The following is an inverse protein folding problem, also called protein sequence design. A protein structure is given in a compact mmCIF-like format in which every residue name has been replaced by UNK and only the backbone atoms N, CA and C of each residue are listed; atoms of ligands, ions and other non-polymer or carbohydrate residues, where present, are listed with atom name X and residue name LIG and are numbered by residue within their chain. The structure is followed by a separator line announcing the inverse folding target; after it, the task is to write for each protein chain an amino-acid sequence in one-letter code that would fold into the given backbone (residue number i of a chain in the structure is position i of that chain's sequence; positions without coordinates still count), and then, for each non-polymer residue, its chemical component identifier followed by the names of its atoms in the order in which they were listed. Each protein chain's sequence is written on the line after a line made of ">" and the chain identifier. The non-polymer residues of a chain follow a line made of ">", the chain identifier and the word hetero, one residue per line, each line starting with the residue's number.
data_IF_502680168664
#
_entry.id   IF_502680168664
#
_cell.length_a   1.000
_cell.length_b   1.000
_cell.length_c   1.000
_cell.angle_alpha   90.00
_cell.angle_beta   90.00
_cell.angle_gamma   90.00
#
_symmetry.space_group_name_H-M   'P 1'
#
loop_
_entity.id
_entity.type
_entity.pdbx_description
1 polymer ?
#
# COMPACT_ATOMS: atom_id res chain seq x y z
N UNK A 1 34.12 1.79 -7.26
CA UNK A 1 32.44 2.26 -7.66
C UNK A 1 31.70 1.33 -7.54
N UNK A 2 30.88 1.35 -7.07
CA UNK A 2 29.54 1.93 -6.85
C UNK A 2 28.34 1.86 -6.07
N UNK A 3 28.50 1.54 -4.88
CA UNK A 3 27.82 1.58 -3.85
C UNK A 3 27.35 2.55 -3.00
N UNK A 4 27.75 3.83 -3.12
CA UNK A 4 27.47 5.00 -3.30
C UNK A 4 26.68 5.32 -3.91
N UNK A 5 26.60 5.31 -5.48
CA UNK A 5 25.79 5.38 -6.39
C UNK A 5 24.57 4.97 -6.38
N UNK A 6 24.26 3.60 -5.69
CA UNK A 6 22.60 2.90 -6.02
C UNK A 6 22.55 4.00 -4.77
N UNK A 7 22.74 3.70 -3.21
CA UNK A 7 22.07 4.62 -2.34
C UNK A 7 21.65 5.98 -2.55
N UNK A 8 22.50 6.81 -3.42
CA UNK A 8 21.88 8.08 -3.76
C UNK A 8 21.04 7.78 -4.99
N UNK A 9 20.79 7.15 -5.63
CA UNK A 9 19.64 7.08 -6.54
C UNK A 9 18.17 6.57 -6.05
N UNK A 10 18.45 5.47 -4.81
CA UNK A 10 17.68 4.83 -4.00
C UNK A 10 17.13 6.24 -3.21
N UNK A 11 17.49 6.60 -2.54
CA UNK A 11 17.36 8.63 -1.80
C UNK A 11 17.00 9.19 -2.73
N UNK A 12 17.72 9.74 -3.68
CA UNK A 12 16.44 10.21 -4.68
C UNK A 12 15.20 9.56 -5.48
N UNK A 13 15.15 8.63 -5.62
CA UNK A 13 13.97 8.08 -5.80
C UNK A 13 12.69 7.61 -4.26
N UNK A 14 12.91 8.06 -3.33
CA UNK A 14 11.96 8.26 -2.11
C UNK A 14 11.96 9.55 -2.26
N UNK A 15 12.61 10.17 -2.30
CA UNK A 15 12.67 11.90 -2.26
C UNK A 15 11.77 12.37 -2.86
N UNK A 16 11.21 11.58 -4.18
CA UNK A 16 9.88 11.89 -4.90
C UNK A 16 8.81 11.42 -4.20
N UNK A 17 7.75 12.26 -4.34
CA UNK A 17 6.32 12.91 -3.75
C UNK A 17 5.42 11.51 -4.45
N UNK A 18 5.70 11.52 -5.58
CA UNK A 18 5.17 10.15 -6.43
C UNK A 18 5.75 8.69 -5.15
N UNK A 19 6.66 8.62 -5.56
CA UNK A 19 7.11 7.37 -4.64
C UNK A 19 6.90 7.25 -3.44
N UNK A 20 6.53 8.05 -2.48
CA UNK A 20 6.28 8.18 -1.40
C UNK A 20 4.75 7.99 -1.18
N UNK A 21 4.15 8.47 -2.08
CA UNK A 21 2.53 8.37 -2.24
C UNK A 21 2.44 6.83 -2.86
N UNK A 22 3.15 6.31 -3.29
CA UNK A 22 3.40 4.85 -3.78
C UNK A 22 3.21 3.73 -2.73
N UNK A 23 4.66 3.81 -2.01
CA UNK A 23 5.11 3.57 -0.88
C UNK A 23 4.29 3.56 0.13
N UNK A 24 2.89 4.53 0.61
CA UNK A 24 2.50 4.75 1.62
C UNK A 24 0.97 3.90 0.74
N UNK A 25 0.47 3.51 -0.28
CA UNK A 25 -0.61 3.00 -0.65
C UNK A 25 -0.32 1.43 -0.74
N UNK A 26 0.72 1.07 -0.99
CA UNK A 26 1.11 -0.42 -0.58
C UNK A 26 1.45 -0.70 0.64
N UNK A 27 2.16 0.32 1.24
CA UNK A 27 1.66 0.09 3.20
C UNK A 27 0.26 0.06 3.80
N UNK A 28 -0.75 0.77 3.74
CA UNK A 28 -1.67 0.70 3.40
C UNK A 28 -2.72 -0.22 3.02
N UNK A 29 -2.36 -0.46 2.05
CA UNK A 29 -3.30 -1.99 1.16
C UNK A 29 -2.64 -3.37 2.47
N UNK A 30 -1.31 -3.43 2.63
CA UNK A 30 -0.68 -4.31 2.90
C UNK A 30 -1.69 -4.60 4.27
N UNK A 31 -1.19 -3.48 5.00
CA UNK A 31 -2.67 -3.03 6.38
C UNK A 31 -3.95 -3.51 6.09
N UNK A 32 -4.52 -3.20 5.00
CA UNK A 32 -5.85 -3.56 4.75
C UNK A 32 -6.15 -4.77 4.77
N UNK A 33 -5.39 -5.76 3.71
CA UNK A 33 -5.25 -7.17 3.75
C UNK A 33 -5.05 -8.06 4.54
N UNK A 34 -4.45 -7.57 5.69
CA UNK A 34 -4.44 -8.38 6.39
C UNK A 34 -5.51 -8.23 8.06
N UNK A 35 -6.12 -6.75 8.15
CA UNK A 35 -7.12 -6.90 8.55
C UNK A 35 -8.37 -6.82 8.18
N UNK A 36 -8.80 -7.23 6.64
CA UNK A 36 -9.74 -8.36 6.26
C UNK A 36 -9.28 -9.30 6.09
N UNK A 37 -8.51 -10.02 6.17
CA UNK A 37 -8.49 -11.63 6.85
C UNK A 37 -8.65 -11.79 7.76
N UNK A 38 -7.97 -11.20 8.68
CA UNK A 38 -8.28 -10.91 10.24
C UNK A 38 -10.33 -11.28 10.38
N UNK A 39 -10.55 -10.54 9.68
CA UNK A 39 -12.30 -10.16 9.54
C UNK A 39 -12.51 -11.39 9.05
N UNK A 40 -12.37 -12.15 8.42
CA UNK A 40 -13.03 -12.99 7.52
C UNK A 40 -12.81 -14.34 8.28
N UNK A 41 -11.31 -14.60 8.48
CA UNK A 41 -11.12 -14.97 10.13
C UNK A 41 -12.28 -15.36 10.72
N UNK A 42 -12.41 -14.17 11.51
CA UNK A 42 -13.44 -13.99 12.51
C UNK A 42 -14.87 -14.53 12.44
N UNK A 43 -15.27 -14.23 11.10
CA UNK A 43 -16.67 -14.37 10.77
C UNK A 43 -16.55 -16.27 10.84
N UNK A 44 -15.37 -16.74 10.18
CA UNK A 44 -15.44 -18.13 10.01
C UNK A 44 -15.86 -18.20 8.59
N UNK A 45 -15.62 -17.29 7.44
CA UNK A 45 -15.26 -16.93 6.40
C UNK A 45 -13.96 -17.74 5.11
N UNK A 46 -13.00 -18.78 6.07
CA UNK A 46 -12.38 -19.64 5.40
C UNK A 46 -11.76 -19.68 3.89
N UNK A 47 -13.16 -20.03 3.26
CA UNK A 47 -12.55 -20.29 2.01
C UNK A 47 -13.17 -19.24 0.88
N UNK A 48 -13.42 -18.04 1.42
CA UNK A 48 -13.06 -16.62 0.88
C UNK A 48 -11.64 -16.35 -0.17
N UNK A 49 -12.00 -16.16 -1.35
CA UNK A 49 -10.86 -16.20 -2.42
C UNK A 49 -9.87 -15.15 -1.46
N UNK A 50 -8.46 -15.40 -1.49
CA UNK A 50 -7.79 -14.33 -1.49
C UNK A 50 -7.55 -13.22 -1.97
N UNK A 51 -7.63 -13.55 -4.06
CA UNK A 51 -7.72 -12.58 -4.68
C UNK A 51 -8.86 -11.31 -4.69
N UNK A 52 -9.82 -11.90 -4.26
CA UNK A 52 -10.74 -10.39 -3.84
C UNK A 52 -10.78 -10.00 -2.62
N UNK A 53 -9.83 -10.43 -1.50
CA UNK A 53 -9.47 -9.78 -0.57
C UNK A 53 -8.23 -8.26 -0.65
N UNK A 54 -7.58 -8.96 -1.27
CA UNK A 54 -6.44 -7.88 -2.05
C UNK A 54 -6.62 -7.01 -2.86
N UNK A 55 -7.66 -7.50 -4.10
CA UNK A 55 -8.56 -6.46 -4.94
C UNK A 55 -9.57 -5.30 -3.71
N UNK A 56 -9.93 -5.68 -3.28
CA UNK A 56 -10.98 -5.07 -2.13
C UNK A 56 -10.08 -4.13 -1.26
N UNK A 57 -8.91 -4.87 -1.05
CA UNK A 57 -7.96 -3.85 -0.08
C UNK A 57 -7.19 -2.84 -1.10
N UNK A 58 -6.51 -3.04 -1.90
CA UNK A 58 -6.05 -2.32 -2.96
C UNK A 58 -7.27 -0.92 -3.44
N UNK A 59 -8.24 -1.46 -3.52
CA UNK A 59 -9.31 -0.21 -3.82
C UNK A 59 -9.43 0.61 -2.72
N UNK A 60 -10.02 0.15 -1.91
CA UNK A 60 -9.57 0.80 -0.39
C UNK A 60 -8.67 1.24 -0.24
N UNK A 61 -7.95 1.03 -0.11
CA UNK A 61 -6.66 1.91 0.30
C UNK A 61 -6.05 2.79 -0.77
N UNK A 62 -6.15 2.52 -2.21
CA UNK A 62 -5.99 3.55 -3.09
C UNK A 62 -6.91 4.58 -3.03
N UNK A 63 -8.08 4.49 -2.64
CA UNK A 63 -9.43 5.54 -2.32
C UNK A 63 -8.80 5.96 -1.13
N UNK A 64 -8.59 5.25 -0.09
CA UNK A 64 -8.03 6.77 1.19
C UNK A 64 -6.84 7.45 1.04
N UNK A 65 -5.89 6.93 0.37
CA UNK A 65 -5.24 7.68 -0.31
C UNK A 65 -5.30 9.07 -1.29
N UNK A 66 -6.00 8.47 -1.96
CA UNK A 66 -6.48 9.65 -3.16
C UNK A 66 -7.48 10.53 -2.17
N UNK A 67 -8.13 10.10 -1.48
CA UNK A 67 -9.25 11.05 -0.76
C UNK A 67 -8.48 12.34 0.76
N UNK A 68 -7.60 11.10 1.45
CA UNK A 68 -7.11 11.73 2.34
C UNK A 68 -5.74 12.32 1.93
N UNK A 69 -4.53 11.86 1.13
CA UNK A 69 -3.71 12.41 1.05
C UNK A 69 -3.08 13.48 -0.55
N UNK A 70 -4.10 12.38 -1.21
CA UNK A 70 -3.47 13.73 -2.37
C UNK A 70 -3.39 14.38 -3.08
N UNK A 71 -4.80 15.71 -1.90
CA UNK A 71 -4.82 16.87 -1.45
C UNK A 71 -4.02 17.19 -1.18
N UNK A 72 -3.23 16.95 -0.32
CA UNK A 72 -2.16 17.27 0.36
C UNK A 72 -0.96 17.56 -0.47
N UNK A 73 -0.37 16.68 -1.57
CA UNK A 73 0.75 16.38 -2.05
C UNK A 73 0.53 16.81 -3.11
N UNK A 74 -0.71 17.27 -3.90
CA UNK A 74 -0.66 17.94 -5.16
C UNK A 74 -1.57 18.93 -4.77
#
# INVERSE_FOLDING_TARGET
>A
MNDSNLKDRIMMWLSNRYAKLLLLTLAMTAMFTLLLFLLFELIGLHDFPFAFIVMLSVLGSGMLVYKYVAPRVF
#
